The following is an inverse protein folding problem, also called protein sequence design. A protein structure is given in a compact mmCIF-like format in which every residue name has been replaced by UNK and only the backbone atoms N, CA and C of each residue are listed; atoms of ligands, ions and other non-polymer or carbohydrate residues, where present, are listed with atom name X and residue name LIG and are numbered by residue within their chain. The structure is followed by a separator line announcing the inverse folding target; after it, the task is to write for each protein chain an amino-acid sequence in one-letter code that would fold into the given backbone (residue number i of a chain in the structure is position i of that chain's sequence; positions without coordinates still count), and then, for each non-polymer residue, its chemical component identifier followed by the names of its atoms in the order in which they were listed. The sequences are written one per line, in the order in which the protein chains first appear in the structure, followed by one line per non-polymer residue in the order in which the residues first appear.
data_IF_719926620764
#
_entry.id   IF_719926620764
#
_cell.length_a   1.000
_cell.length_b   1.000
_cell.length_c   1.000
_cell.angle_alpha   90.00
_cell.angle_beta   90.00
_cell.angle_gamma   90.00
#
_symmetry.space_group_name_H-M   'P 1'
#
loop_
_entity.id
_entity.type
_entity.pdbx_description
1 polymer ?
#
# COMPACT_ATOMS: atom_id res chain seq x y z
N UNK A 1 5.26 7.05 -32.14
CA UNK A 1 3.66 7.12 -31.89
C UNK A 1 3.81 5.37 -31.04
N UNK A 2 2.68 5.49 -30.59
CA UNK A 2 2.77 4.14 -30.09
C UNK A 2 2.24 2.81 -31.20
N UNK A 3 3.05 1.94 -31.19
CA UNK A 3 2.66 0.89 -31.94
C UNK A 3 2.35 -0.66 -31.39
N UNK A 4 1.13 -0.94 -31.66
CA UNK A 4 0.61 -2.20 -31.00
C UNK A 4 0.56 -3.27 -31.90
N UNK A 5 1.65 -3.96 -31.55
CA UNK A 5 1.48 -5.63 -32.27
C UNK A 5 0.35 -5.83 -32.40
N UNK A 6 0.00 -6.74 -33.48
CA UNK A 6 -1.24 -7.35 -33.52
C UNK A 6 -0.75 -9.03 -34.10
N UNK A 7 -1.44 -9.59 -33.60
CA UNK A 7 -1.91 -11.47 -34.75
C UNK A 7 -3.23 -11.87 -34.98
N UNK A 8 -3.60 -11.51 -36.31
CA UNK A 8 -5.27 -12.04 -36.68
C UNK A 8 -4.65 -12.92 -36.92
N UNK A 9 -5.87 -13.69 -36.12
CA UNK A 9 -6.58 -15.05 -35.65
C UNK A 9 -7.54 -15.53 -36.87
N UNK A 10 -8.67 -14.66 -36.96
CA UNK A 10 -9.40 -14.70 -37.64
C UNK A 10 -9.71 -13.62 -38.45
N UNK A 11 -10.47 -13.96 -40.01
CA UNK A 11 -10.86 -12.69 -40.80
C UNK A 11 -10.19 -12.08 -41.06
N UNK A 12 -9.64 -10.36 -41.29
CA UNK A 12 -8.93 -9.45 -41.82
C UNK A 12 -9.52 -8.10 -41.13
N UNK A 13 -8.42 -7.03 -41.11
CA UNK A 13 -8.50 -5.93 -40.12
C UNK A 13 -7.65 -4.94 -41.26
N UNK A 14 -9.02 -3.51 -41.82
CA UNK A 14 -8.74 -3.23 -42.97
C UNK A 14 -8.24 -1.90 -42.25
N UNK A 15 -7.35 -0.68 -42.32
CA UNK A 15 -7.03 0.57 -42.44
C UNK A 15 -7.80 1.32 -42.50
N UNK A 16 -8.35 2.41 -41.16
CA UNK A 16 -9.42 3.27 -40.97
C UNK A 16 -10.73 2.69 -40.29
N UNK A 17 -10.56 1.12 -40.45
CA UNK A 17 -11.89 0.56 -39.84
C UNK A 17 -12.24 0.74 -38.21
N UNK A 18 -13.43 0.34 -37.61
CA UNK A 18 -13.46 0.07 -36.39
C UNK A 18 -13.62 -0.92 -35.92
N UNK A 19 -13.23 -1.05 -35.13
CA UNK A 19 -12.72 -2.52 -34.26
C UNK A 19 -13.27 -2.50 -32.96
N UNK A 20 -14.01 -3.78 -32.08
CA UNK A 20 -14.45 -3.71 -30.91
C UNK A 20 -13.26 -4.33 -29.98
N UNK A 21 -12.87 -3.83 -29.12
CA UNK A 21 -11.69 -4.63 -28.01
C UNK A 21 -12.88 -5.13 -26.93
N UNK A 22 -12.81 -6.22 -26.92
CA UNK A 22 -13.70 -7.11 -25.91
C UNK A 22 -13.16 -7.22 -24.77
N UNK A 23 -12.09 -7.05 -24.19
CA UNK A 23 -11.34 -6.85 -22.71
C UNK A 23 -11.83 -6.12 -22.39
N UNK A 24 -11.88 -4.46 -22.84
CA UNK A 24 -12.24 -3.47 -22.53
C UNK A 24 -13.43 -2.91 -22.58
N UNK A 25 -14.80 -3.84 -23.39
CA UNK A 25 -15.64 -2.94 -24.53
C UNK A 25 -15.70 -1.96 -24.61
N UNK A 26 -14.54 -1.47 -25.45
CA UNK A 26 -14.88 -0.31 -26.19
C UNK A 26 -14.60 -0.35 -27.79
N UNK A 27 -14.98 0.21 -28.74
CA UNK A 27 -14.85 0.88 -29.88
C UNK A 27 -13.40 1.29 -30.08
N UNK A 28 -12.93 1.21 -30.89
CA UNK A 28 -11.60 1.57 -31.61
C UNK A 28 -11.39 1.82 -32.99
N UNK A 29 -10.28 2.36 -33.62
CA UNK A 29 -10.65 2.94 -34.92
C UNK A 29 -9.00 2.24 -35.46
N UNK A 30 -8.96 1.65 -36.30
CA UNK A 30 -7.39 1.27 -36.73
C UNK A 30 -7.02 2.49 -37.41
N UNK A 31 -5.73 3.41 -37.31
CA UNK A 31 -5.46 4.22 -37.85
C UNK A 31 -4.25 3.54 -38.95
N UNK A 32 -3.38 3.73 -39.01
CA UNK A 32 -2.18 2.38 -40.06
C UNK A 32 -1.89 1.12 -39.68
N UNK A 33 -1.17 0.67 -40.74
CA UNK A 33 -1.07 -0.85 -40.13
C UNK A 33 0.31 -1.10 -40.94
N UNK A 34 1.25 -1.34 -40.46
CA UNK A 34 2.57 -1.42 -40.99
C UNK A 34 2.88 -2.89 -40.60
N UNK A 35 3.72 -3.39 -41.44
CA UNK A 35 4.74 -4.80 -41.64
C UNK A 35 5.86 -4.37 -41.65
N UNK A 36 6.67 -4.98 -40.37
CA UNK A 36 7.65 -4.74 -39.75
C UNK A 36 8.57 -5.99 -40.39
N UNK A 37 9.59 -5.05 -41.82
CA UNK A 37 10.51 -6.08 -41.83
C UNK A 37 12.25 -5.93 -41.64
N UNK A 38 13.24 -6.92 -41.96
CA UNK A 38 14.60 -6.61 -41.51
C UNK A 38 14.85 -5.20 -42.03
N UNK A 39 14.69 -4.70 -42.62
CA UNK A 39 15.40 -3.27 -43.57
C UNK A 39 14.52 -2.26 -43.66
N UNK A 40 12.86 -2.42 -43.58
CA UNK A 40 12.13 -2.16 -44.23
C UNK A 40 10.77 -1.75 -43.91
N UNK A 41 10.46 -0.90 -43.66
CA UNK A 41 8.58 -0.72 -42.91
C UNK A 41 7.79 -0.45 -43.92
N UNK A 42 6.78 -1.17 -43.95
CA UNK A 42 5.82 -1.34 -44.93
C UNK A 42 4.40 -1.16 -44.81
N UNK A 43 3.92 -0.24 -45.33
CA UNK A 43 2.39 0.34 -44.71
C UNK A 43 1.26 -0.53 -45.69
N UNK A 44 0.72 -1.22 -45.33
CA UNK A 44 -0.45 -1.79 -45.96
C UNK A 44 -1.98 -1.55 -45.50
N UNK A 45 -2.96 -1.58 -46.04
CA UNK A 45 -4.34 -1.16 -46.39
C UNK A 45 -4.91 -2.26 -45.48
N UNK A 46 -4.78 -3.68 -44.80
CA UNK A 46 -5.26 -4.93 -45.06
C UNK A 46 -4.00 -5.70 -43.98
N UNK A 47 -4.75 -6.68 -43.35
CA UNK A 47 -3.58 -7.69 -42.41
C UNK A 47 -4.54 -8.60 -42.69
N UNK A 48 -4.34 -9.70 -43.01
CA UNK A 48 -5.28 -10.81 -43.24
C UNK A 48 -4.99 -12.28 -41.82
N UNK A 49 -5.81 -12.95 -41.66
CA UNK A 49 -5.61 -14.02 -41.00
C UNK A 49 -4.12 -14.56 -41.05
N UNK A 50 -3.46 -14.96 -39.61
CA UNK A 50 -2.24 -15.46 -39.83
C UNK A 50 -1.14 -14.63 -39.50
N UNK A 51 -1.40 -13.31 -40.21
CA UNK A 51 -0.30 -12.82 -40.45
C UNK A 51 -0.09 -11.85 -39.23
N UNK A 52 0.95 -11.25 -38.83
CA UNK A 52 1.65 -10.67 -37.61
C UNK A 52 1.67 -8.70 -38.31
N UNK A 53 1.45 -7.73 -37.68
CA UNK A 53 1.46 -6.53 -37.94
C UNK A 53 1.52 -5.43 -36.76
N UNK A 54 1.85 -4.22 -36.71
CA UNK A 54 1.72 -2.92 -35.96
C UNK A 54 0.91 -1.83 -36.02
N UNK A 55 0.08 -1.81 -35.32
CA UNK A 55 -1.11 -1.25 -35.69
C UNK A 55 -0.57 0.30 -34.94
N UNK A 56 -1.07 1.57 -35.42
CA UNK A 56 -1.00 2.86 -34.85
C UNK A 56 -2.53 3.81 -34.86
N UNK A 57 -2.82 4.26 -33.69
CA UNK A 57 -4.50 4.60 -33.41
C UNK A 57 -5.06 3.45 -32.42
N UNK A 58 -5.12 2.47 -31.99
CA UNK A 58 -5.54 2.05 -30.75
C UNK A 58 -5.42 2.91 -29.76
N UNK A 59 -6.10 3.60 -29.09
CA UNK A 59 -5.99 4.04 -27.82
C UNK A 59 -6.54 3.43 -26.77
N UNK A 60 -6.32 3.37 -25.71
CA UNK A 60 -6.22 2.36 -24.23
C UNK A 60 -6.41 1.05 -24.25
N UNK A 61 -5.21 0.85 -25.15
CA UNK A 61 -4.97 -0.85 -25.29
C UNK A 61 -3.64 -1.09 -24.61
N UNK A 62 -3.77 -2.52 -24.29
CA UNK A 62 -3.27 -3.22 -23.09
C UNK A 62 -2.33 -4.26 -23.75
N UNK A 63 -1.07 -4.70 -23.70
CA UNK A 63 -0.69 -5.96 -24.17
C UNK A 63 -1.59 -7.34 -23.16
N UNK A 64 -2.22 -8.00 -24.23
CA UNK A 64 -2.86 -9.38 -24.15
C UNK A 64 -4.65 -8.92 -24.43
N UNK A 65 -4.56 -7.64 -24.82
CA UNK A 65 -6.17 -7.57 -25.44
C UNK A 65 -6.49 -8.42 -26.58
N UNK A 66 -7.86 -8.12 -26.36
CA UNK A 66 -8.61 -8.92 -27.82
C UNK A 66 -9.37 -7.86 -28.60
N UNK A 67 -9.07 -7.79 -29.99
CA UNK A 67 -9.67 -7.27 -30.90
C UNK A 67 -10.62 -7.93 -32.00
N UNK A 68 -11.62 -7.56 -31.89
CA UNK A 68 -12.65 -8.31 -32.33
C UNK A 68 -13.61 -7.53 -33.54
N UNK A 69 -14.29 -8.11 -34.22
CA UNK A 69 -15.68 -7.46 -34.67
C UNK A 69 -16.60 -7.57 -33.62
N UNK A 70 -17.73 -6.17 -33.38
CA UNK A 70 -18.69 -5.86 -32.91
C UNK A 70 -19.81 -6.72 -32.86
N UNK A 71 -20.10 -7.56 -34.38
CA UNK A 71 -21.45 -7.77 -34.53
C UNK A 71 -21.25 -9.46 -33.74
N UNK A 72 -19.55 -9.66 -33.67
CA UNK A 72 -19.36 -10.91 -33.21
C UNK A 72 -18.32 -10.95 -32.06
N UNK A 73 -18.47 -10.70 -30.62
CA UNK A 73 -17.30 -10.12 -29.73
C UNK A 73 -16.73 -11.75 -29.52
N UNK A 74 -15.48 -12.21 -29.33
CA UNK A 74 -14.92 -12.84 -28.78
C UNK A 74 -13.90 -12.63 -27.86
N UNK A 75 -13.79 -13.22 -26.88
CA UNK A 75 -12.27 -13.28 -25.83
C UNK A 75 -11.37 -14.19 -26.46
N UNK A 76 -10.68 -13.71 -26.40
CA UNK A 76 -9.09 -14.89 -26.64
C UNK A 76 -8.38 -15.42 -24.99
N UNK A 77 -7.66 -16.48 -25.52
CA UNK A 77 -7.01 -16.62 -23.86
C UNK A 77 -6.41 -15.51 -23.58
N UNK A 78 -6.97 -15.27 -22.38
CA UNK A 78 -5.96 -14.07 -21.82
C UNK A 78 -4.38 -14.36 -20.98
N UNK A 79 -3.43 -14.10 -21.70
CA UNK A 79 -2.06 -14.17 -20.51
C UNK A 79 -2.23 -14.13 -19.34
N UNK A 80 -2.04 -15.28 -18.80
CA UNK A 80 -1.70 -15.15 -17.33
C UNK A 80 -0.69 -14.61 -16.51
N UNK A 81 -0.19 -13.36 -16.38
CA UNK A 81 1.05 -12.95 -15.79
C UNK A 81 1.00 -13.66 -14.46
N UNK A 82 1.85 -13.69 -13.95
CA UNK A 82 2.87 -14.32 -13.00
C UNK A 82 2.62 -12.96 -11.67
N UNK A 83 1.95 -13.30 -10.32
CA UNK A 83 2.05 -12.30 -9.54
C UNK A 83 3.76 -11.51 -9.09
N UNK A 84 4.06 -10.46 -8.84
CA UNK A 84 5.12 -9.80 -8.11
C UNK A 84 5.73 -10.19 -7.26
N UNK A 85 6.80 -10.51 -7.20
CA UNK A 85 7.65 -11.13 -6.20
C UNK A 85 8.25 -10.53 -5.18
N UNK A 86 8.58 -9.51 -5.84
CA UNK A 86 9.64 -8.11 -5.19
C UNK A 86 8.46 -6.85 -5.41
N UNK A 87 9.12 -6.17 -4.65
CA UNK A 87 9.13 -4.95 -4.69
C UNK A 87 9.98 -3.85 -3.82
N UNK A 88 9.66 -2.63 -4.31
CA UNK A 88 10.88 -1.57 -4.33
C UNK A 88 10.02 -0.47 -3.82
N UNK A 89 9.83 0.31 -2.70
CA UNK A 89 9.59 1.86 -2.59
C UNK A 89 10.34 2.46 -3.82
N UNK A 90 9.76 3.51 -4.28
CA UNK A 90 10.74 4.65 -4.86
C UNK A 90 10.00 6.49 -4.70
N UNK A 91 11.20 7.29 -4.66
CA UNK A 91 10.86 8.26 -4.10
C UNK A 91 11.10 9.35 -4.92
N UNK A 92 10.38 10.33 -5.43
CA UNK A 92 10.91 10.91 -6.90
C UNK A 92 11.63 12.34 -5.85
N UNK A 93 12.59 12.94 -6.10
CA UNK A 93 13.93 13.84 -5.58
C UNK A 93 12.90 15.33 -5.87
N UNK A 94 12.56 15.75 -6.71
CA UNK A 94 11.46 17.06 -6.88
C UNK A 94 9.76 16.87 -7.20
N UNK A 95 9.74 17.77 -6.63
CA UNK A 95 7.78 18.11 -7.10
C UNK A 95 7.70 17.82 -8.73
N UNK A 96 8.48 18.36 -9.28
CA UNK A 96 8.67 18.17 -11.05
C UNK A 96 8.84 16.76 -11.50
N UNK A 97 9.64 16.33 -10.35
CA UNK A 97 10.10 14.58 -11.21
C UNK A 97 8.69 14.05 -10.91
N UNK A 98 7.86 13.99 -9.83
CA UNK A 98 6.72 13.57 -9.09
C UNK A 98 5.54 13.22 -10.73
N UNK A 99 5.68 14.45 -11.21
CA UNK A 99 4.24 14.01 -12.76
C UNK A 99 4.89 13.39 -13.07
N UNK A 100 6.54 13.75 -13.78
CA UNK A 100 6.93 12.60 -15.04
C UNK A 100 7.35 11.24 -14.48
N UNK A 101 7.27 10.94 -13.09
CA UNK A 101 7.22 9.61 -12.54
C UNK A 101 6.22 8.90 -12.85
N UNK A 102 4.82 9.52 -12.51
CA UNK A 102 3.59 9.10 -12.68
C UNK A 102 3.35 8.38 -14.12
N UNK A 103 3.14 10.00 -14.53
CA UNK A 103 3.69 9.98 -16.45
C UNK A 103 4.04 8.08 -16.92
N UNK A 104 5.34 8.21 -16.36
CA UNK A 104 6.34 7.33 -16.84
C UNK A 104 6.30 5.93 -16.37
N UNK A 105 5.67 5.59 -15.08
CA UNK A 105 4.84 4.53 -14.39
C UNK A 105 3.82 4.20 -15.18
N UNK A 106 2.68 5.09 -15.34
CA UNK A 106 1.87 4.44 -16.34
C UNK A 106 2.31 3.94 -18.15
N UNK A 107 3.40 4.79 -18.51
CA UNK A 107 3.84 4.06 -19.83
C UNK A 107 4.54 2.99 -19.87
N UNK A 108 5.01 2.36 -18.55
CA UNK A 108 6.01 1.34 -18.40
C UNK A 108 5.10 0.43 -18.09
N UNK A 109 3.98 0.74 -17.56
CA UNK A 109 3.09 -0.14 -17.29
C UNK A 109 1.96 -0.88 -18.40
N UNK A 110 1.68 -0.20 -19.24
CA UNK A 110 1.31 -0.55 -20.53
C UNK A 110 2.30 -1.66 -21.21
N UNK A 111 3.23 -1.27 -21.41
CA UNK A 111 3.96 -1.84 -22.48
C UNK A 111 5.05 -3.21 -21.05
N UNK A 112 4.85 -3.64 -19.94
CA UNK A 112 4.83 -4.57 -19.23
C UNK A 112 3.76 -4.65 -18.15
N UNK A 113 3.11 -6.10 -18.54
CA UNK A 113 1.56 -6.06 -17.69
C UNK A 113 2.33 -6.79 -16.37
N UNK A 114 3.41 -7.40 -15.86
CA UNK A 114 4.17 -7.89 -15.08
C UNK A 114 4.66 -7.24 -14.38
N UNK A 115 4.42 -5.44 -13.87
CA UNK A 115 5.15 -4.52 -13.41
C UNK A 115 3.60 -3.86 -12.96
N UNK A 116 3.80 -3.96 -11.53
CA UNK A 116 2.83 -3.43 -10.91
C UNK A 116 3.39 -1.75 -10.11
N UNK A 117 2.51 -1.08 -10.14
CA UNK A 117 2.42 0.11 -9.44
C UNK A 117 1.55 0.39 -8.98
N UNK A 118 2.01 0.33 -7.43
CA UNK A 118 0.98 0.72 -6.12
C UNK A 118 1.09 2.11 -5.26
N UNK A 119 0.04 2.92 -5.21
CA UNK A 119 0.31 4.04 -4.31
C UNK A 119 0.12 3.54 -2.93
N UNK A 120 0.80 3.55 -2.06
CA UNK A 120 0.62 3.33 -0.50
C UNK A 120 0.14 4.41 -0.23
N UNK A 121 -1.27 4.73 0.44
CA UNK A 121 -2.22 5.80 0.54
C UNK A 121 -1.43 6.30 2.23
N UNK A 122 -1.10 5.16 3.37
CA UNK A 122 -0.54 5.31 4.31
C UNK A 122 1.32 6.05 4.85
N UNK A 123 1.95 5.73 3.51
CA UNK A 123 2.90 6.50 3.67
C UNK A 123 3.31 7.39 2.13
N UNK A 124 2.42 7.71 1.36
CA UNK A 124 2.16 7.97 -0.02
C UNK A 124 3.15 8.11 -0.60
N UNK A 125 4.03 6.54 -0.63
CA UNK A 125 5.37 6.19 -1.72
C UNK A 125 4.72 5.28 -2.99
N UNK A 126 5.93 5.47 -3.25
CA UNK A 126 5.52 4.88 -4.68
C UNK A 126 5.81 3.37 -4.55
N UNK A 127 5.14 2.29 -4.75
CA UNK A 127 5.54 0.88 -4.52
C UNK A 127 5.62 -0.01 -6.04
N UNK A 128 6.98 -0.15 -6.51
CA UNK A 128 6.69 -0.92 -7.62
C UNK A 128 7.14 -2.62 -7.20
N UNK A 129 5.89 -2.85 -8.08
CA UNK A 129 6.29 -4.50 -7.94
C UNK A 129 6.73 -5.37 -9.22
N UNK A 130 7.79 -6.08 -9.32
CA UNK A 130 8.00 -6.79 -10.60
C UNK A 130 8.58 -8.30 -10.17
N UNK A 131 8.67 -8.91 -11.46
CA UNK A 131 9.24 -10.37 -11.02
C UNK A 131 10.54 -10.81 -10.31
N UNK A 132 10.91 -9.80 -10.32
CA UNK A 132 11.95 -9.82 -9.19
C UNK A 132 13.26 -8.89 -9.52
N UNK A 133 14.71 -8.84 -9.22
CA UNK A 133 15.53 -7.67 -8.45
C UNK A 133 16.16 -6.89 -9.52
N UNK A 134 16.47 -7.74 -11.27
CA UNK A 134 17.01 -7.59 -12.34
C UNK A 134 16.05 -7.07 -12.99
N UNK A 135 14.49 -7.47 -12.82
CA UNK A 135 13.44 -6.75 -13.78
C UNK A 135 13.55 -4.94 -13.35
N UNK A 136 13.25 -5.03 -11.78
CA UNK A 136 13.48 -3.29 -11.34
C UNK A 136 14.62 -2.81 -11.34
N UNK A 137 15.66 -3.38 -11.23
CA UNK A 137 16.64 -2.01 -11.74
C UNK A 137 16.78 -2.43 -13.33
N UNK A 138 16.46 -2.85 -14.27
CA UNK A 138 16.19 -2.60 -15.69
C UNK A 138 15.15 -1.38 -15.48
N UNK A 139 13.63 -1.35 -15.10
CA UNK A 139 12.46 -0.71 -14.61
C UNK A 139 12.94 0.71 -14.41
N UNK A 140 13.62 1.07 -12.98
CA UNK A 140 14.39 2.16 -12.94
C UNK A 140 15.33 2.67 -13.39
N UNK A 141 16.43 1.88 -14.03
CA UNK A 141 17.35 2.06 -15.43
C UNK A 141 16.58 3.19 -16.43
N UNK A 142 15.49 2.11 -17.13
CA UNK A 142 14.65 3.13 -17.72
C UNK A 142 14.18 4.25 -17.48
N UNK A 143 13.50 4.14 -16.25
CA UNK A 143 12.90 5.46 -16.17
C UNK A 143 14.24 6.62 -16.09
N UNK A 144 15.36 6.69 -15.46
CA UNK A 144 16.36 7.53 -15.74
C UNK A 144 16.73 7.56 -16.98
N UNK A 145 17.12 6.59 -17.61
CA UNK A 145 17.49 6.63 -18.97
C UNK A 145 16.42 7.94 -20.21
N UNK A 146 15.43 6.68 -20.37
CA UNK A 146 14.05 7.53 -21.58
C UNK A 146 13.68 8.07 -20.68
N UNK A 147 12.91 8.52 -19.44
CA UNK A 147 12.30 9.79 -19.02
C UNK A 147 12.92 10.80 -18.01
N UNK A 148 14.12 10.73 -17.94
CA UNK A 148 15.18 11.65 -17.25
C UNK A 148 14.48 11.80 -15.59
N UNK A 149 14.37 10.74 -15.01
CA UNK A 149 13.63 11.05 -13.76
C UNK A 149 14.79 10.46 -12.64
N UNK A 150 15.29 11.36 -12.07
CA UNK A 150 15.89 10.58 -10.92
C UNK A 150 14.92 10.64 -9.89
N UNK A 151 15.25 9.44 -9.09
CA UNK A 151 14.08 8.92 -7.75
C UNK A 151 15.52 8.11 -7.02
N UNK A 152 15.21 8.03 -5.60
CA UNK A 152 15.43 7.52 -4.62
C UNK A 152 14.88 5.88 -4.47
N UNK A 153 15.28 5.39 -4.72
CA UNK A 153 15.22 3.83 -4.15
C UNK A 153 15.22 3.24 -2.42
N UNK A 154 14.32 2.54 -2.80
CA UNK A 154 14.48 2.41 -0.70
C UNK A 154 13.62 0.90 -0.27
N UNK A 155 13.86 0.08 0.53
CA UNK A 155 12.98 -1.03 0.72
C UNK A 155 11.33 -0.15 1.34
N UNK A 156 10.48 -1.11 0.81
CA UNK A 156 9.20 -0.65 1.45
C UNK A 156 8.94 -0.62 2.76
N UNK A 157 8.27 0.94 2.91
CA UNK A 157 8.03 1.10 4.46
C UNK A 157 7.15 0.06 4.96
N UNK A 158 7.08 -0.31 6.24
CA UNK A 158 6.09 -1.61 6.72
C UNK A 158 5.02 -0.20 7.58
N UNK A 159 4.12 -0.41 7.74
CA UNK A 159 2.89 -0.02 7.71
C UNK A 159 2.68 -0.40 9.42
N UNK A 160 4.05 0.20 10.63
CA UNK A 160 3.33 -0.08 11.96
C UNK A 160 2.09 0.55 12.41
N UNK A 161 1.65 -0.23 13.55
CA UNK A 161 0.90 0.95 14.65
C UNK A 161 0.95 1.36 15.55
N UNK A 162 0.39 1.79 15.97
CA UNK A 162 0.42 2.15 17.85
C UNK A 162 -0.15 1.78 18.78
N UNK A 163 -0.58 1.07 20.04
CA UNK A 163 -1.42 0.95 20.58
C UNK A 163 -1.37 0.96 22.35
N UNK A 164 -1.95 1.05 23.40
CA UNK A 164 -1.58 1.00 24.86
C UNK A 164 -2.10 0.12 25.00
N UNK A 165 -1.05 -0.36 26.40
CA UNK A 165 -1.44 -1.34 27.32
C UNK A 165 -2.73 -1.18 28.70
N UNK A 166 -2.20 0.10 29.01
CA UNK A 166 -3.00 0.18 30.38
C UNK A 166 -4.37 1.35 30.06
N UNK A 167 -4.60 1.34 31.11
CA UNK A 167 -5.57 1.98 31.38
C UNK A 167 -5.33 3.36 32.40
N UNK A 168 -5.59 5.03 31.00
CA UNK A 168 -4.85 6.07 32.02
C UNK A 168 -6.24 7.00 31.91
N UNK A 169 -6.41 7.75 32.77
CA UNK A 169 -7.19 9.10 33.09
C UNK A 169 -6.06 10.23 32.78
N UNK A 170 -6.36 11.44 32.52
CA UNK A 170 -5.63 12.59 31.82
C UNK A 170 -6.37 13.36 31.81
N UNK A 171 -6.50 14.43 32.89
CA UNK A 171 -6.32 16.07 33.30
C UNK A 171 -6.01 17.47 32.55
N UNK A 172 -6.11 18.11 31.89
CA UNK A 172 -6.09 18.63 31.04
C UNK A 172 -7.00 20.01 30.41
N UNK A 173 -5.86 20.74 30.99
CA UNK A 173 -6.76 22.29 30.75
C UNK A 173 -5.46 23.18 30.19
N UNK A 174 -6.45 23.81 28.61
CA UNK A 174 -5.55 24.61 27.91
C UNK A 174 -6.49 25.88 27.95
N UNK A 175 -5.22 26.91 28.46
CA UNK A 175 -5.92 28.13 28.68
C UNK A 175 -4.84 28.79 27.88
N UNK A 176 -5.24 29.75 27.01
CA UNK A 176 -3.93 30.86 26.38
C UNK A 176 -5.04 32.04 26.21
N UNK A 177 -4.36 33.18 26.46
CA UNK A 177 -4.42 34.57 26.51
C UNK A 177 -3.79 35.30 25.26
N UNK A 178 -3.86 34.97 24.19
CA UNK A 178 -3.04 36.00 23.25
C UNK A 178 -4.05 37.20 23.24
N UNK A 179 -3.63 38.36 22.88
CA UNK A 179 -3.82 39.98 23.28
C UNK A 179 -5.19 40.08 22.53
N UNK A 180 -5.84 39.14 22.32
CA UNK A 180 -7.72 39.05 21.32
C UNK A 180 -8.41 37.97 22.33
N UNK A 181 -9.77 37.76 21.89
CA UNK A 181 -10.48 36.65 22.69
C UNK A 181 -9.44 35.36 22.78
N UNK A 182 -9.86 35.48 24.74
CA UNK A 182 -9.50 34.14 25.23
C UNK A 182 -9.67 32.74 24.71
N UNK A 183 -8.66 31.60 24.89
CA UNK A 183 -8.84 30.25 24.66
C UNK A 183 -8.74 29.53 26.04
N UNK A 184 -10.21 28.89 26.46
CA UNK A 184 -10.21 28.33 27.04
C UNK A 184 -11.05 26.84 26.85
N UNK A 185 -10.36 26.00 27.31
CA UNK A 185 -10.80 24.14 27.33
C UNK A 185 -10.55 23.47 28.39
N UNK A 186 -10.84 22.84 29.05
CA UNK A 186 -10.27 21.98 29.75
C UNK A 186 -11.75 20.01 29.38
N UNK A 187 -10.73 19.56 29.20
CA UNK A 187 -11.12 18.20 28.97
C UNK A 187 -10.13 16.61 30.15
N UNK A 188 -11.39 15.74 30.41
CA UNK A 188 -11.19 15.15 31.74
C UNK A 188 -11.17 13.91 30.35
N UNK A 189 -10.11 13.20 29.73
CA UNK A 189 -10.27 12.13 29.09
C UNK A 189 -9.63 10.51 29.78
N UNK A 190 -10.12 9.64 30.01
CA UNK A 190 -9.34 8.35 29.92
C UNK A 190 -9.59 7.59 28.66
N UNK A 191 -8.23 6.96 28.69
CA UNK A 191 -7.84 5.97 27.47
C UNK A 191 -7.52 4.78 27.79
N UNK A 192 -8.57 3.67 27.16
CA UNK A 192 -7.99 2.09 27.76
C UNK A 192 -8.20 1.68 26.22
N UNK A 193 -7.21 0.80 26.23
CA UNK A 193 -6.99 -0.71 25.67
C UNK A 193 -8.22 -1.14 24.89
N UNK A 194 -8.74 -1.44 23.51
CA UNK A 194 -10.02 -2.32 22.99
C UNK A 194 -9.05 -3.33 22.51
N UNK A 195 -10.48 -4.80 21.73
CA UNK A 195 -9.72 -6.15 21.75
C UNK A 195 -9.56 -5.67 20.22
N UNK A 196 -8.83 -6.53 19.67
CA UNK A 196 -8.36 -6.30 18.25
C UNK A 196 -9.45 -6.36 17.75
N UNK A 197 -9.70 -5.77 16.13
CA UNK A 197 -10.18 -5.32 15.25
C UNK A 197 -11.47 -4.81 15.90
N UNK A 198 -12.05 -4.16 17.16
CA UNK A 198 -13.06 -3.34 17.26
C UNK A 198 -12.18 -1.49 17.03
N UNK A 199 -11.01 -1.04 16.76
CA UNK A 199 -10.97 -0.26 15.89
C UNK A 199 -11.41 1.17 17.17
N UNK A 200 -11.42 2.19 16.74
CA UNK A 200 -11.20 3.34 17.78
C UNK A 200 -12.76 3.42 18.18
N UNK A 201 -13.26 3.64 19.40
CA UNK A 201 -14.32 4.32 19.94
C UNK A 201 -14.33 5.50 20.93
N UNK A 202 -15.21 6.35 20.61
CA UNK A 202 -15.20 7.25 21.60
C UNK A 202 -16.63 7.11 22.15
N UNK A 203 -16.62 7.30 23.33
CA UNK A 203 -17.43 7.12 24.54
C UNK A 203 -17.88 8.39 25.46
N UNK A 204 -18.94 9.24 25.24
CA UNK A 204 -19.43 10.29 25.59
C UNK A 204 -19.99 9.92 27.52
N UNK A 205 -19.60 10.11 28.16
CA UNK A 205 -20.07 9.71 29.56
C UNK A 205 -20.40 11.33 30.13
N UNK A 206 -20.03 12.70 30.00
CA UNK A 206 -20.43 14.03 30.25
C UNK A 206 -21.57 13.76 30.98
N UNK A 207 -22.19 14.13 32.57
CA UNK A 207 -22.77 14.02 33.17
C UNK A 207 -22.86 15.42 33.37
N UNK A 208 -24.49 16.33 33.27
CA UNK A 208 -24.13 17.70 33.85
C UNK A 208 -24.26 18.78 32.58
N UNK A 209 -24.12 18.94 31.76
CA UNK A 209 -23.99 19.59 30.75
C UNK A 209 -22.53 20.45 31.08
N UNK A 210 -21.59 19.50 31.37
CA UNK A 210 -20.15 20.40 31.88
C UNK A 210 -19.23 21.16 30.69
N UNK A 211 -19.77 20.17 29.36
CA UNK A 211 -19.66 20.80 28.08
C UNK A 211 -20.69 20.46 27.40
N UNK A 212 -20.82 22.27 26.72
CA UNK A 212 -21.89 21.89 25.50
C UNK A 212 -21.76 20.78 24.42
N UNK A 213 -22.74 20.15 24.45
CA UNK A 213 -22.77 18.89 23.43
C UNK A 213 -22.22 19.23 22.13
N UNK A 214 -22.33 20.59 21.20
CA UNK A 214 -21.66 21.58 20.32
C UNK A 214 -20.37 21.20 20.25
N UNK A 215 -19.44 21.03 21.62
CA UNK A 215 -18.06 20.89 21.17
C UNK A 215 -17.76 19.58 21.40
N UNK A 216 -18.25 18.60 21.76
CA UNK A 216 -18.18 16.83 22.20
C UNK A 216 -17.60 16.53 21.14
N UNK A 217 -18.19 16.67 19.56
CA UNK A 217 -17.52 16.31 18.63
C UNK A 217 -16.01 17.04 17.75
N UNK A 218 -15.48 18.29 18.72
CA UNK A 218 -14.46 19.12 18.06
C UNK A 218 -13.37 18.30 19.21
N UNK A 219 -13.71 17.28 20.04
CA UNK A 219 -13.03 17.11 21.36
C UNK A 219 -12.48 15.20 20.54
N UNK A 220 -13.73 15.13 19.44
CA UNK A 220 -13.32 13.70 19.00
C UNK A 220 -12.54 14.03 18.00
N UNK A 221 -12.69 14.51 17.27
CA UNK A 221 -12.02 14.98 15.89
C UNK A 221 -10.28 15.36 16.43
N UNK A 222 -10.29 16.25 17.37
CA UNK A 222 -9.31 16.48 18.55
C UNK A 222 -8.71 14.80 18.91
N UNK A 223 -8.99 13.82 19.47
CA UNK A 223 -8.60 13.11 19.12
C UNK A 223 -8.16 12.17 17.78
N UNK A 224 -8.57 11.77 17.10
CA UNK A 224 -8.56 11.64 15.85
C UNK A 224 -7.28 11.71 15.44
N UNK A 225 -7.03 13.45 15.10
CA UNK A 225 -5.58 13.92 15.00
C UNK A 225 -4.82 13.85 15.30
N UNK A 226 -4.54 13.68 16.99
CA UNK A 226 -3.82 13.03 17.64
C UNK A 226 -3.52 11.04 17.65
N UNK A 227 -3.98 11.01 17.00
CA UNK A 227 -4.28 9.41 17.01
C UNK A 227 -3.69 9.22 15.29
N UNK A 228 -3.93 9.79 14.45
CA UNK A 228 -3.21 10.04 12.94
C UNK A 228 -1.36 10.03 13.01
N UNK A 229 -1.16 10.94 13.86
CA UNK A 229 0.00 11.75 13.89
C UNK A 229 0.41 10.47 14.43
N UNK A 230 0.56 9.41 15.81
CA UNK A 230 1.07 9.04 16.24
C UNK A 230 2.04 9.48 17.52
N UNK A 231 1.67 9.39 18.95
CA UNK A 231 2.52 9.99 19.65
C UNK A 231 4.02 9.21 20.27
N UNK A 232 3.38 8.34 20.10
CA UNK A 232 5.10 7.46 20.58
C UNK A 232 6.09 7.13 19.32
N UNK A 233 5.55 6.85 18.12
CA UNK A 233 6.90 6.78 16.71
C UNK A 233 5.93 7.41 16.21
N UNK A 234 5.14 7.93 15.85
CA UNK A 234 4.68 8.51 14.63
C UNK A 234 4.03 7.61 13.45
N UNK A 235 3.34 6.85 14.12
CA UNK A 235 2.45 5.52 13.51
C UNK A 235 0.93 5.93 13.93
N UNK A 236 0.28 5.85 13.25
CA UNK A 236 -1.17 5.94 13.51
C UNK A 236 -1.81 5.12 14.45
N UNK A 237 -2.31 5.25 15.27
CA UNK A 237 -3.17 4.74 16.52
C UNK A 237 -4.32 4.15 16.41
N UNK A 238 -4.20 2.45 16.80
CA UNK A 238 -5.23 1.46 16.55
C UNK A 238 -5.80 0.55 17.99
N UNK A 239 -6.95 0.41 18.03
CA UNK A 239 -7.68 -0.23 18.94
C UNK A 239 -7.61 0.15 20.40
N UNK A 240 -8.36 1.67 20.69
CA UNK A 240 -8.35 2.09 21.55
C UNK A 240 -9.45 2.75 22.01
N UNK A 241 -10.21 3.04 22.92
CA UNK A 241 -11.02 3.20 23.46
C UNK A 241 -11.18 4.64 24.27
N UNK A 242 -11.70 6.05 23.48
CA UNK A 242 -11.43 6.84 24.11
C UNK A 242 -12.82 6.95 24.88
N UNK A 243 -13.18 7.62 26.62
CA UNK A 243 -14.12 7.83 27.45
C UNK A 243 -14.27 9.69 27.80
N UNK A 244 -14.74 10.12 27.63
CA UNK A 244 -14.75 11.86 28.05
C UNK A 244 -15.58 11.63 29.59
N UNK A 245 -14.84 12.07 30.17
CA UNK A 245 -15.29 11.66 31.63
C UNK A 245 -16.38 12.83 32.38
N UNK A 246 -15.31 13.88 32.04
CA UNK A 246 -15.66 15.34 32.46
C UNK A 246 -14.77 16.18 32.08
N UNK A 247 -15.07 17.84 31.92
CA UNK A 247 -14.48 18.70 31.77
C UNK A 247 -15.01 20.29 32.27
N UNK A 248 -14.66 21.33 31.41
CA UNK A 248 -15.45 22.50 31.83
C UNK A 248 -15.25 23.35 30.68
N UNK A 249 -15.86 24.92 31.00
CA UNK A 249 -16.07 25.69 29.75
C UNK A 249 -16.07 26.94 30.17
N UNK A 250 -15.67 27.94 29.68
CA UNK A 250 -15.92 29.69 29.85
C UNK A 250 -16.38 29.80 28.98
N UNK A 251 -17.99 30.33 29.14
CA UNK A 251 -18.96 31.14 28.10
C UNK A 251 -18.48 31.89 26.47
N UNK A 252 -17.35 32.63 27.29
CA UNK A 252 -17.00 33.72 26.37
C UNK A 252 -15.78 33.18 25.21
N UNK A 253 -14.84 32.30 26.22
CA UNK A 253 -13.26 31.80 25.69
C UNK A 253 -13.12 30.71 25.72
N UNK A 254 -14.53 30.04 25.15
CA UNK A 254 -14.35 28.48 24.68
C UNK A 254 -15.07 28.50 23.71
N UNK A 255 -13.89 27.90 22.78
CA UNK A 255 -14.27 28.24 20.94
C UNK A 255 -14.20 26.31 20.99
N UNK A 256 -14.60 25.80 19.65
CA UNK A 256 -14.32 24.31 18.85
C UNK A 256 -12.50 24.43 18.75
N UNK A 257 -12.39 24.90 18.49
CA UNK A 257 -10.67 25.29 18.02
C UNK A 257 -10.05 24.55 19.25
N UNK A 258 -10.44 25.41 20.61
CA UNK A 258 -10.03 25.09 21.94
C UNK A 258 -9.95 24.18 22.88
N UNK A 259 -11.55 23.57 22.26
CA UNK A 259 -11.36 22.29 22.82
C UNK A 259 -10.95 21.06 21.66
N UNK A 260 -10.89 21.27 20.49
CA UNK A 260 -9.99 20.07 19.26
C UNK A 260 -8.48 19.92 20.19
N UNK A 261 -8.27 21.20 20.07
CA UNK A 261 -6.28 21.25 20.77
C UNK A 261 -6.28 21.28 22.19
N UNK A 262 -7.42 21.26 23.34
CA UNK A 262 -7.34 20.74 24.84
C UNK A 262 -7.06 18.72 24.70
N UNK A 263 -8.30 18.47 23.68
CA UNK A 263 -8.32 16.82 23.36
C UNK A 263 -6.57 16.24 22.78
N UNK A 264 -6.44 16.81 22.10
CA UNK A 264 -4.99 16.40 21.15
C UNK A 264 -3.91 16.84 22.41
N UNK A 265 -3.92 18.03 23.24
CA UNK A 265 -3.06 17.84 24.19
C UNK A 265 -3.03 16.77 25.33
N UNK A 266 -4.27 16.42 25.91
CA UNK A 266 -4.65 15.30 26.77
C UNK A 266 -4.51 14.25 26.22
N UNK A 267 -4.75 13.80 24.80
CA UNK A 267 -4.08 12.33 24.67
C UNK A 267 -2.51 12.24 24.31
N UNK A 268 -2.15 13.28 23.82
CA UNK A 268 -1.00 12.95 23.84
C UNK A 268 0.22 13.15 25.13
N UNK A 269 -0.46 13.76 26.34
CA UNK A 269 0.42 13.23 27.62
C UNK A 269 -0.35 12.12 28.05
N UNK A 270 -1.79 11.33 28.26
CA UNK A 270 -1.88 10.55 28.39
C UNK A 270 -0.95 9.42 27.83
N UNK A 271 -1.00 9.21 26.43
CA UNK A 271 -0.19 8.28 25.55
C UNK A 271 0.71 7.64 26.22
N UNK A 272 1.86 8.39 26.53
CA UNK A 272 3.13 8.16 27.04
C UNK A 272 3.16 7.31 28.52
N UNK A 273 2.47 7.51 29.42
CA UNK A 273 1.85 7.03 30.57
C UNK A 273 0.69 5.70 29.94
N UNK A 274 0.12 5.44 29.33
CA UNK A 274 -0.64 4.41 29.05
C UNK A 274 0.17 3.14 28.51
N UNK A 275 1.91 3.09 28.72
CA UNK A 275 2.83 2.15 28.32
C UNK A 275 2.74 1.75 26.77
N UNK A 276 2.68 2.77 25.61
CA UNK A 276 2.45 2.46 24.24
C UNK A 276 3.69 1.49 23.83
N UNK A 277 3.04 1.23 22.70
CA UNK A 277 3.06 -0.46 22.56
C UNK A 277 3.28 0.07 20.67
N UNK A 278 3.89 -0.94 19.99
CA UNK A 278 4.39 -0.73 18.46
C UNK A 278 3.50 -2.10 17.85
N UNK A 279 2.72 -2.14 17.06
CA UNK A 279 2.28 -2.90 16.16
C UNK A 279 2.84 -3.30 15.06
N UNK A 280 3.44 -4.53 14.65
CA UNK A 280 3.35 -4.82 13.00
C UNK A 280 2.42 -5.64 12.18
N UNK A 281 2.11 -5.70 11.41
CA UNK A 281 1.45 -5.82 10.35
C UNK A 281 2.02 -7.45 9.98
N UNK A 282 1.80 -8.79 10.70
CA UNK A 282 1.62 -10.17 10.36
C UNK A 282 0.94 -10.75 9.62
N UNK A 283 1.66 -11.55 8.26
CA UNK A 283 1.33 -11.86 7.55
C UNK A 283 0.78 -13.37 7.49
N UNK A 284 -0.34 -13.86 6.50
CA UNK A 284 -0.64 -15.33 6.76
C UNK A 284 0.36 -15.63 5.17
N UNK A 285 0.94 -16.86 5.91
CA UNK A 285 2.09 -16.96 4.47
C UNK A 285 2.05 -18.77 3.73
N UNK A 286 1.26 -18.82 2.83
CA UNK A 286 1.37 -20.63 2.24
C UNK A 286 2.59 -20.68 1.20
N UNK A 287 3.27 -21.64 2.16
CA UNK A 287 4.43 -22.34 1.16
C UNK A 287 3.88 -23.30 0.73
N UNK A 288 3.76 -23.82 -0.65
CA UNK A 288 3.80 -24.95 -1.31
C UNK A 288 5.19 -25.16 -1.66
N UNK A 289 5.98 -26.44 -1.18
CA UNK A 289 7.26 -27.07 -1.64
C UNK A 289 7.41 -28.47 -1.56
N UNK A 290 8.11 -28.92 -2.64
CA UNK A 290 8.22 -30.71 -2.78
C UNK A 290 9.02 -30.73 -1.00
N UNK A 291 8.66 -32.12 -0.47
CA UNK A 291 9.17 -33.02 0.72
C UNK A 291 10.65 -32.71 0.76
N UNK A 292 11.36 -32.91 0.19
CA UNK A 292 13.04 -32.67 -0.02
C UNK A 292 13.36 -31.39 0.82
N UNK A 293 12.58 -30.28 0.55
CA UNK A 293 13.24 -28.94 1.15
C UNK A 293 12.18 -28.33 1.72
N UNK A 294 11.40 -29.58 2.55
CA UNK A 294 10.71 -28.99 3.95
C UNK A 294 11.38 -28.63 4.72
N UNK A 295 12.48 -29.24 5.50
CA UNK A 295 12.93 -28.59 6.34
C UNK A 295 14.05 -27.24 6.06
N UNK A 296 14.28 -27.44 4.99
CA UNK A 296 14.74 -25.44 4.76
C UNK A 296 13.35 -24.74 4.60
N UNK A 297 12.68 -24.57 4.08
CA UNK A 297 11.60 -23.69 4.05
C UNK A 297 11.09 -23.76 5.56
N UNK A 298 10.82 -24.69 6.67
CA UNK A 298 10.27 -24.27 7.72
C UNK A 298 11.50 -23.83 8.66
N UNK A 299 12.96 -24.02 8.37
CA UNK A 299 14.03 -23.65 9.09
C UNK A 299 13.65 -21.67 9.06
N UNK A 300 13.93 -21.85 7.38
CA UNK A 300 13.59 -20.01 7.31
C UNK A 300 12.64 -19.43 7.94
N UNK A 301 11.31 -20.23 8.06
CA UNK A 301 10.27 -19.58 8.54
C UNK A 301 10.23 -18.85 9.60
N UNK A 302 10.94 -20.11 10.61
CA UNK A 302 11.33 -19.53 11.98
C UNK A 302 12.09 -18.98 12.26
N UNK A 303 13.64 -18.57 11.35
CA UNK A 303 14.04 -17.86 11.60
C UNK A 303 14.01 -16.35 11.68
N UNK A 304 12.62 -15.80 10.56
CA UNK A 304 12.67 -14.98 10.46
C UNK A 304 11.36 -14.83 11.65
N UNK A 305 10.92 -15.13 12.39
CA UNK A 305 9.97 -14.89 13.81
C UNK A 305 8.80 -15.46 13.16
N UNK A 306 8.34 -16.40 12.78
CA UNK A 306 7.29 -17.06 11.88
C UNK A 306 6.82 -18.02 12.84
N UNK A 307 5.60 -18.12 12.82
CA UNK A 307 5.05 -19.21 13.87
C UNK A 307 4.19 -20.24 12.31
N UNK A 308 4.60 -21.67 12.36
CA UNK A 308 3.96 -22.54 11.74
C UNK A 308 2.87 -22.74 12.58
N UNK A 309 1.25 -22.63 11.40
CA UNK A 309 0.35 -23.49 12.31
C UNK A 309 -0.18 -24.61 11.10
N UNK A 310 -0.01 -24.97 10.15
CA UNK A 310 -0.17 -26.33 9.85
C UNK A 310 0.87 -26.73 8.78
N UNK A 311 0.82 -28.17 8.49
CA UNK A 311 1.63 -28.73 7.34
C UNK A 311 0.85 -29.82 6.82
N UNK A 312 0.44 -28.96 5.69
CA UNK A 312 -0.96 -30.18 5.08
C UNK A 312 -0.11 -31.02 3.66
N UNK A 313 -0.07 -31.95 3.51
CA UNK A 313 0.44 -33.13 2.30
C UNK A 313 -1.15 -33.22 1.04
N UNK A 314 -0.35 -32.52 -0.26
CA UNK A 314 -1.14 -32.89 -1.04
C UNK A 314 -0.57 -33.05 -2.51
N UNK A 315 -1.21 -34.18 -2.98
CA UNK A 315 -0.60 -34.74 -4.46
C UNK A 315 1.59 -34.71 -4.48
N UNK A 316 2.16 -35.28 -3.34
CA UNK A 316 3.44 -35.61 -3.33
C UNK A 316 3.59 -34.16 -2.96
N UNK A 317 3.61 -32.89 -2.85
CA UNK A 317 3.90 -31.34 -2.16
C UNK A 317 3.61 -31.15 -0.99
N UNK A 318 4.50 -30.74 -0.21
CA UNK A 318 3.74 -29.96 0.59
C UNK A 318 3.84 -28.61 1.02
N UNK A 319 2.45 -28.64 1.61
CA UNK A 319 1.79 -27.05 2.11
C UNK A 319 2.06 -26.35 3.51
N UNK A 320 2.85 -25.72 3.84
CA UNK A 320 3.39 -25.37 5.15
C UNK A 320 2.10 -23.82 5.16
N UNK A 321 1.33 -23.37 6.51
CA UNK A 321 0.80 -22.51 6.14
C UNK A 321 1.18 -21.85 7.98
N UNK A 322 1.88 -20.50 7.65
CA UNK A 322 2.48 -19.59 8.81
C UNK A 322 2.11 -18.48 8.95
N UNK A 323 2.26 -17.77 9.87
CA UNK A 323 2.51 -16.60 10.10
C UNK A 323 3.42 -15.57 10.74
N UNK A 324 3.92 -15.08 9.72
CA UNK A 324 5.02 -14.28 9.85
C UNK A 324 4.67 -12.75 10.22
N UNK A 325 5.96 -12.10 10.32
CA UNK A 325 5.66 -10.38 10.21
C UNK A 325 6.03 -10.20 8.44
N UNK A 326 5.44 -8.72 8.38
CA UNK A 326 5.85 -8.39 7.03
C UNK A 326 7.42 -7.93 6.84
N UNK A 327 8.25 -7.88 8.03
CA UNK A 327 8.92 -6.76 8.33
C UNK A 327 10.31 -7.89 7.66
N UNK A 328 10.15 -9.16 7.80
CA UNK A 328 11.18 -10.06 7.77
C UNK A 328 10.79 -11.06 6.47
N UNK A 329 9.89 -10.31 6.06
CA UNK A 329 9.26 -11.43 4.03
C UNK A 329 9.95 -10.15 3.13
N UNK A 330 10.74 -9.27 3.27
CA UNK A 330 11.46 -8.81 2.32
C UNK A 330 12.20 -9.25 1.87
N UNK A 331 12.41 -10.14 0.28
CA UNK A 331 12.96 -10.70 -0.29
C UNK A 331 12.88 -12.54 0.18
N UNK A 332 12.20 -13.08 0.95
CA UNK A 332 11.84 -13.99 1.22
C UNK A 332 11.86 -15.01 0.27
N UNK A 333 10.91 -14.38 -1.41
CA UNK A 333 10.78 -14.99 -2.83
C UNK A 333 12.09 -15.54 -3.07
N UNK A 334 13.05 -14.76 -3.12
CA UNK A 334 14.68 -14.87 -3.53
C UNK A 334 15.30 -15.73 -3.09
N UNK A 335 15.02 -16.07 -1.19
CA UNK A 335 15.12 -16.90 -0.30
C UNK A 335 15.13 -18.48 -0.86
N UNK A 336 13.68 -18.43 -0.93
CA UNK A 336 12.96 -19.64 -1.12
C UNK A 336 13.10 -20.54 -2.62
N UNK A 337 13.57 -19.58 -3.38
CA UNK A 337 13.87 -20.02 -4.69
C UNK A 337 15.08 -20.43 -4.54
N UNK A 338 16.17 -19.91 -3.63
CA UNK A 338 17.59 -20.47 -3.57
C UNK A 338 17.34 -21.91 -2.75
N UNK A 339 16.24 -21.85 -1.86
CA UNK A 339 16.53 -23.40 -0.81
C UNK A 339 16.15 -23.91 -1.77
N UNK A 340 14.73 -24.09 -2.90
CA UNK A 340 13.88 -24.79 -3.12
C UNK A 340 14.44 -25.31 -4.49
N UNK A 341 15.42 -24.50 -5.39
CA UNK A 341 15.76 -24.42 -6.62
C UNK A 341 14.84 -24.19 -7.81
N UNK A 342 14.03 -23.20 -7.29
CA UNK A 342 12.93 -22.45 -7.62
C UNK A 342 11.63 -23.33 -7.99
N UNK A 343 11.23 -24.35 -6.88
CA UNK A 343 10.32 -25.46 -7.26
C UNK A 343 9.30 -25.17 -6.26
N UNK A 344 9.70 -24.23 -5.35
CA UNK A 344 8.70 -23.64 -4.46
C UNK A 344 8.17 -22.62 -4.88
N UNK A 345 6.92 -22.36 -4.34
CA UNK A 345 6.03 -20.64 -4.49
C UNK A 345 5.53 -20.70 -2.98
N UNK A 346 4.97 -19.14 -2.81
CA UNK A 346 4.51 -18.83 -1.73
C UNK A 346 3.25 -17.66 -2.15
N UNK A 347 2.22 -17.74 -1.03
CA UNK A 347 1.72 -16.87 -0.90
C UNK A 347 1.38 -15.74 0.09
N UNK A 348 0.99 -14.93 0.01
CA UNK A 348 1.04 -13.67 1.13
C UNK A 348 -0.33 -13.24 1.58
N UNK A 349 -0.99 -12.81 2.68
CA UNK A 349 -1.97 -11.96 2.83
C UNK A 349 -2.29 -11.78 3.94
N UNK A 350 -2.37 -10.23 4.15
CA UNK A 350 -2.62 -9.67 5.85
C UNK A 350 -3.59 -10.53 6.67
N UNK A 351 -3.24 -10.82 8.26
CA UNK A 351 -4.12 -11.04 8.88
C UNK A 351 -4.35 -10.81 10.21
N UNK A 352 -3.38 -10.42 10.56
CA UNK A 352 -3.55 -9.48 11.75
C UNK A 352 -2.51 -8.48 12.25
N UNK A 353 -2.21 -7.60 13.35
CA UNK A 353 -1.42 -6.88 13.71
C UNK A 353 -0.97 -7.22 15.15
N UNK A 354 0.05 -7.77 15.28
CA UNK A 354 1.02 -7.93 16.78
C UNK A 354 1.97 -7.45 16.93
N UNK A 355 2.39 -7.80 18.54
CA UNK A 355 3.07 -6.47 19.20
C UNK A 355 4.69 -6.63 18.87
N UNK A 356 5.13 -5.41 18.23
CA UNK A 356 6.36 -5.70 17.72
C UNK A 356 7.63 -6.17 19.02
N UNK A 357 8.39 -7.32 19.13
CA UNK A 357 9.77 -7.36 20.27
C UNK A 357 10.17 -5.95 20.69
N UNK A 358 10.34 -5.96 22.22
CA UNK A 358 10.94 -4.87 22.64
C UNK A 358 12.19 -4.07 21.95
N UNK A 359 13.27 -5.20 21.84
CA UNK A 359 14.68 -4.99 21.24
C UNK A 359 14.30 -3.89 19.67
N UNK A 360 13.29 -4.54 18.31
CA UNK A 360 12.92 -4.53 17.53
C UNK A 360 12.30 -3.08 17.74
N UNK A 361 11.22 -2.57 18.45
CA UNK A 361 10.55 -1.77 18.66
C UNK A 361 11.27 -0.25 19.27
N UNK A 362 12.36 -0.75 20.22
CA UNK A 362 13.09 0.30 20.21
C UNK A 362 14.03 0.57 19.04
N UNK A 363 14.76 0.15 18.21
CA UNK A 363 15.32 0.39 16.98
C UNK A 363 14.45 1.39 15.88
N UNK A 364 13.18 0.78 15.61
CA UNK A 364 12.51 1.49 15.06
C UNK A 364 12.18 2.95 15.40
N UNK A 365 11.96 3.04 16.97
CA UNK A 365 11.25 4.94 17.39
C UNK A 365 12.80 5.59 17.51
N UNK A 366 14.00 4.61 17.43
CA UNK A 366 15.00 5.73 17.63
C UNK A 366 15.46 6.33 15.95
N UNK A 367 15.65 5.17 15.06
CA UNK A 367 15.77 5.01 13.64
C UNK A 367 14.34 6.72 13.69
N UNK A 368 13.58 6.24 13.78
CA UNK A 368 12.48 7.69 13.48
C UNK A 368 12.41 8.76 14.33
N UNK A 369 12.91 8.95 15.41
CA UNK A 369 13.50 9.71 16.08
C UNK A 369 14.12 11.03 15.42
N UNK A 370 15.20 9.92 15.28
CA UNK A 370 16.53 10.67 14.30
C UNK A 370 16.25 11.11 12.97
N UNK A 371 15.39 10.49 12.12
CA UNK A 371 14.64 10.98 11.05
C UNK A 371 13.86 12.27 11.06
N UNK A 372 12.61 12.61 12.32
CA UNK A 372 12.20 14.12 12.85
C UNK A 372 13.08 14.61 13.57
N UNK A 373 14.22 14.75 13.90
CA UNK A 373 14.78 15.73 14.12
C UNK A 373 15.76 16.06 12.71
N UNK A 374 16.30 15.19 12.38
CA UNK A 374 17.07 15.80 10.91
C UNK A 374 16.26 16.62 9.79
N UNK A 375 14.89 16.94 9.55
CA UNK A 375 13.91 17.62 9.06
C UNK A 375 13.87 18.94 10.19
#
# INVERSE_FOLDING_TARGET
GKLSYIRVYSGKADAGSYVYNSTIGKKQRIGRIFQIHANKIENRETIYTGEIGAIVGLADSSTGDTICNEDHPILLEAIEFPQPVVSVSVKPNSRQDRDKLSLSLIKLSEEDPTFLVKTDDETGEIILSGMGELHLEILLDRLKREFKVDTETGVPQVSYRETIYNQVEENTKYVKQTGGHGQYAHVVLKIEPQEEHKGFEFVDKIVGGNIPREYIPSVEKGIIDAMEEGPYAGYPVVNIRCTLVDGSFHAVDSSEMAFRTAARMSFRSAFPKASPKLLEPVMSVEVTTPEEFMGAVTGSIVSKRGKILSMDAKNGTRIVKATVPLAEMFGYTNELRNFSSGRASASMHFDHYEVVPFSIAEEIVEKRRKEKAGR
#
